data_IF_368248845796
#
_entry.id   IF_368248845796
#
_cell.length_a   1.000
_cell.length_b   1.000
_cell.length_c   1.000
_cell.angle_alpha   90.00
_cell.angle_beta   90.00
_cell.angle_gamma   90.00
#
_symmetry.space_group_name_H-M   'P 1'
#
loop_
_entity.id
_entity.type
_entity.pdbx_description
1 polymer ?
#
# COMPACT_ATOMS: atom_id res chain seq x y z
N UNK A 1 5.85 -1.08 16.25
CA UNK A 1 6.75 0.39 15.75
C UNK A 1 7.53 0.41 15.02
N UNK A 2 8.88 -0.89 15.10
CA UNK A 2 9.71 -0.67 14.22
C UNK A 2 9.34 -1.94 12.82
N UNK A 3 8.50 -2.89 13.09
CA UNK A 3 7.64 -3.51 12.09
C UNK A 3 7.24 -2.79 11.02
N UNK A 4 6.34 -1.96 11.68
CA UNK A 4 5.47 -0.82 10.67
C UNK A 4 6.47 -0.19 9.99
N UNK A 5 7.57 0.55 10.31
CA UNK A 5 8.64 0.87 9.84
C UNK A 5 9.28 0.25 8.52
N UNK A 6 9.16 -1.01 9.09
CA UNK A 6 10.53 -1.69 8.34
C UNK A 6 9.08 -2.60 6.89
N UNK A 7 7.73 -2.43 7.21
CA UNK A 7 6.81 -2.52 6.16
C UNK A 7 6.75 -1.44 5.25
N UNK A 8 6.80 -0.26 5.70
CA UNK A 8 7.11 0.89 4.93
C UNK A 8 7.90 1.13 3.99
N UNK A 9 9.10 1.13 4.60
CA UNK A 9 10.19 0.85 3.81
C UNK A 9 10.76 -0.23 2.60
N UNK A 10 9.51 -1.67 2.82
CA UNK A 10 10.08 -2.60 1.81
C UNK A 10 8.76 -1.94 1.15
N UNK A 11 7.89 -1.89 1.32
CA UNK A 11 6.81 -1.31 0.54
C UNK A 11 6.56 -0.17 -0.45
N UNK A 12 7.75 1.07 -0.07
CA UNK A 12 8.20 1.69 -0.95
C UNK A 12 9.19 1.21 -1.82
N UNK A 13 9.96 0.37 -0.96
CA UNK A 13 11.26 0.08 -1.97
C UNK A 13 11.04 -1.15 -3.16
N UNK A 14 9.99 -1.71 -2.61
CA UNK A 14 9.31 -2.66 -3.89
C UNK A 14 8.44 -2.36 -4.65
N UNK A 15 7.86 -0.76 -4.30
CA UNK A 15 7.01 -0.04 -5.40
C UNK A 15 7.63 0.48 -6.12
N UNK A 16 8.86 0.95 -6.31
CA UNK A 16 9.85 1.15 -7.12
C UNK A 16 10.45 0.25 -7.69
N UNK A 17 11.04 -1.08 -7.61
CA UNK A 17 11.19 -2.12 -8.10
C UNK A 17 10.12 -2.72 -8.88
N UNK A 18 8.99 -2.69 -8.31
CA UNK A 18 7.83 -2.90 -9.35
C UNK A 18 7.86 -2.14 -10.71
N UNK A 19 7.64 -0.45 -10.70
CA UNK A 19 7.97 0.39 -11.53
C UNK A 19 8.52 0.21 -12.77
N UNK A 20 10.15 -0.44 -11.99
CA UNK A 20 11.44 -0.71 -12.97
C UNK A 20 11.18 -1.58 -13.58
N UNK A 21 10.89 -2.96 -12.96
CA UNK A 21 10.98 -4.14 -13.74
C UNK A 21 9.56 -4.71 -14.75
N UNK A 22 8.56 -3.62 -14.04
CA UNK A 22 7.34 -4.41 -15.04
C UNK A 22 7.71 -3.53 -16.31
N UNK A 23 7.23 -4.71 -17.26
CA UNK A 23 7.81 -4.41 -18.38
C UNK A 23 6.57 -3.15 -19.28
N UNK A 24 6.11 -2.97 -18.71
CA UNK A 24 4.67 -2.16 -19.74
C UNK A 24 4.94 -0.84 -19.05
N UNK A 25 5.22 0.21 -19.60
CA UNK A 25 4.77 1.71 -19.73
C UNK A 25 3.12 2.01 -20.35
N UNK A 26 2.40 2.21 -19.57
CA UNK A 26 0.53 2.63 -19.86
C UNK A 26 0.78 4.26 -20.48
N UNK A 27 -0.20 4.43 -20.79
CA UNK A 27 -1.28 3.73 -21.65
C UNK A 27 -0.53 2.85 -22.62
N UNK A 28 -1.26 1.81 -22.81
CA UNK A 28 -0.86 0.69 -24.24
C UNK A 28 -2.33 0.10 -24.14
N UNK A 29 -2.43 -0.43 -25.19
CA UNK A 29 -3.50 -1.20 -26.00
C UNK A 29 -3.13 -2.58 -25.02
N UNK A 30 -4.63 -3.46 -24.43
CA UNK A 30 -4.36 -4.36 -23.85
C UNK A 30 -3.56 -5.67 -24.31
N UNK A 31 -3.88 -5.72 -25.64
CA UNK A 31 -3.26 -6.75 -26.90
C UNK A 31 -1.95 -6.43 -26.77
N UNK A 32 -1.21 -5.25 -26.94
CA UNK A 32 0.26 -5.00 -26.82
C UNK A 32 1.12 -5.20 -25.42
N UNK A 33 0.06 -5.02 -24.75
CA UNK A 33 0.54 -6.03 -23.02
C UNK A 33 0.68 -7.00 -22.94
N UNK A 34 -0.48 -8.15 -24.08
CA UNK A 34 -0.24 -9.26 -23.69
C UNK A 34 1.29 -10.08 -24.23
N UNK A 35 1.33 -9.15 -25.47
CA UNK A 35 2.40 -9.74 -26.20
C UNK A 35 3.57 -9.14 -25.33
N UNK A 36 3.96 -8.50 -24.88
CA UNK A 36 4.77 -7.76 -24.20
C UNK A 36 4.95 -8.89 -23.00
N UNK A 37 4.12 -9.17 -22.48
CA UNK A 37 4.34 -9.95 -21.18
C UNK A 37 4.41 -11.60 -21.68
N UNK A 38 4.56 -11.72 -22.71
CA UNK A 38 4.69 -12.96 -23.39
C UNK A 38 6.54 -13.15 -23.93
N UNK A 39 6.72 -11.93 -24.75
CA UNK A 39 8.12 -11.32 -24.83
C UNK A 39 9.40 -11.58 -23.93
N UNK A 40 8.71 -10.31 -22.16
CA UNK A 40 9.35 -10.11 -21.15
C UNK A 40 8.94 -10.79 -20.24
N UNK A 41 9.19 -12.21 -20.11
CA UNK A 41 8.07 -12.97 -19.34
C UNK A 41 9.33 -13.10 -17.51
N UNK A 42 10.30 -12.73 -17.74
CA UNK A 42 11.39 -12.33 -16.44
C UNK A 42 11.02 -11.16 -15.74
N UNK A 43 10.97 -10.30 -16.71
CA UNK A 43 10.51 -8.79 -16.73
C UNK A 43 9.16 -8.75 -15.50
N UNK A 44 8.15 -9.52 -16.60
CA UNK A 44 6.98 -9.23 -15.78
C UNK A 44 6.65 -10.61 -14.33
N UNK A 45 7.69 -10.93 -14.47
CA UNK A 45 7.21 -12.09 -13.11
C UNK A 45 7.92 -11.39 -11.78
N UNK A 46 9.18 -10.79 -12.28
CA UNK A 46 10.16 -9.90 -11.21
C UNK A 46 8.98 -9.01 -10.64
N UNK A 47 8.39 -8.11 -11.72
CA UNK A 47 7.68 -6.69 -11.53
C UNK A 47 6.00 -7.00 -10.82
N UNK A 48 5.72 -8.50 -10.95
CA UNK A 48 4.44 -8.67 -10.11
C UNK A 48 5.06 -9.22 -8.98
N UNK A 49 6.24 -9.96 -8.17
CA UNK A 49 6.58 -10.21 -7.49
C UNK A 49 6.91 -9.25 -6.62
N UNK A 50 7.40 -8.21 -6.96
CA UNK A 50 8.06 -6.56 -6.30
C UNK A 50 6.19 -6.03 -6.01
N UNK A 51 5.56 -5.95 -6.93
CA UNK A 51 4.16 -5.40 -6.76
C UNK A 51 3.28 -6.08 -5.18
N UNK A 52 3.27 -7.48 -5.49
CA UNK A 52 2.74 -8.58 -4.20
C UNK A 52 3.80 -8.10 -3.02
N UNK A 53 4.86 -7.52 -2.65
CA UNK A 53 5.47 -7.45 -1.78
C UNK A 53 4.94 -6.12 -1.20
N UNK A 54 5.10 -4.92 -2.35
CA UNK A 54 4.63 -3.59 -2.53
C UNK A 54 2.87 -3.59 -2.11
N UNK A 55 2.22 -3.93 -2.81
CA UNK A 55 0.67 -4.38 -2.08
C UNK A 55 0.75 -4.60 -0.33
N UNK A 56 0.76 -5.75 -0.70
CA UNK A 56 0.73 -6.67 1.08
C UNK A 56 0.91 -5.02 1.82
N UNK A 57 2.37 -5.00 2.25
CA UNK A 57 3.05 -3.87 3.00
C UNK A 57 2.38 -2.74 2.74
N UNK A 58 1.84 -2.03 2.36
CA UNK A 58 1.14 -1.05 1.81
C UNK A 58 -0.59 -1.46 2.55
N UNK A 59 -0.90 -2.35 2.30
CA UNK A 59 -2.16 -2.10 3.11
C UNK A 59 -2.71 -3.10 4.28
N UNK A 60 -1.68 -3.24 4.52
CA UNK A 60 -1.20 -3.29 6.41
C UNK A 60 -1.06 -2.48 7.20
N UNK A 61 -0.50 -1.02 6.34
CA UNK A 61 -0.17 -0.14 7.08
C UNK A 61 -1.44 0.74 6.86
N UNK A 62 -1.79 0.75 5.68
CA UNK A 62 -3.54 0.94 5.26
C UNK A 62 -4.38 0.68 6.75
N UNK A 63 -4.30 -0.43 6.96
CA UNK A 63 -5.25 -1.46 8.18
C UNK A 63 -5.29 -0.91 8.89
N UNK A 64 -3.78 -0.56 9.88
CA UNK A 64 -3.28 0.10 11.07
C UNK A 64 -3.87 1.27 11.08
N UNK A 65 -4.13 2.47 9.77
CA UNK A 65 -4.15 3.75 10.05
C UNK A 65 -5.52 3.64 10.17
N UNK A 66 -6.46 2.80 9.79
CA UNK A 66 -7.78 2.79 9.93
C UNK A 66 -8.02 2.42 11.42
N UNK A 67 -7.55 1.30 11.55
CA UNK A 67 -7.96 1.03 12.77
C UNK A 67 -7.32 1.63 13.82
N UNK A 68 -6.22 2.57 13.68
CA UNK A 68 -5.73 3.61 14.82
C UNK A 68 -7.00 4.33 14.70
N UNK A 69 -7.21 5.38 13.61
CA UNK A 69 -8.56 6.43 13.35
C UNK A 69 -9.61 5.78 14.12
N UNK A 70 -10.01 4.73 13.88
CA UNK A 70 -11.43 4.53 14.83
C UNK A 70 -11.12 4.33 15.84
N UNK A 71 -10.14 3.92 16.88
CA UNK A 71 -9.67 3.78 17.93
C UNK A 71 -9.90 5.31 18.68
N UNK A 72 -8.95 6.38 18.02
CA UNK A 72 -9.03 7.15 18.37
C UNK A 72 -10.55 8.35 18.31
N UNK A 73 -11.34 8.07 17.34
CA UNK A 73 -12.57 8.57 17.57
C UNK A 73 -13.48 8.19 18.47
N UNK A 74 -13.05 6.66 18.85
CA UNK A 74 -14.07 6.09 20.25
C UNK A 74 -13.37 6.22 21.43
N UNK A 75 -12.27 6.84 21.42
CA UNK A 75 -11.71 7.07 22.58
C UNK A 75 -10.22 8.19 23.26
N UNK A 76 -11.49 9.47 22.70
CA UNK A 76 -10.44 10.43 22.68
C UNK A 76 -9.65 11.21 23.99
N UNK A 77 -10.42 10.31 25.31
CA UNK A 77 -9.48 10.73 26.55
C UNK A 77 -8.47 9.99 26.92
N UNK A 78 -8.10 8.62 26.37
CA UNK A 78 -7.05 7.32 26.73
C UNK A 78 -5.66 7.73 25.64
N UNK A 79 -5.73 7.99 24.83
CA UNK A 79 -4.42 8.03 23.86
C UNK A 79 -3.17 8.74 24.53
N UNK A 80 -2.16 8.25 25.14
CA UNK A 80 -1.05 8.73 25.36
C UNK A 80 -0.24 9.29 24.34
N UNK A 81 0.33 10.51 24.35
CA UNK A 81 0.73 11.78 23.33
C UNK A 81 1.28 10.79 22.31
N UNK A 82 2.48 9.54 22.41
CA UNK A 82 3.33 9.40 21.85
C UNK A 82 2.46 8.56 20.81
N UNK A 83 1.59 7.86 20.99
CA UNK A 83 0.50 6.98 20.10
C UNK A 83 -0.26 7.88 19.01
N UNK A 84 -0.58 8.86 19.50
CA UNK A 84 -1.29 10.31 18.99
C UNK A 84 -0.64 10.81 17.64
N UNK A 85 0.35 11.15 17.80
CA UNK A 85 0.95 11.53 17.02
C UNK A 85 1.79 10.50 15.71
N UNK A 86 1.94 9.15 15.77
CA UNK A 86 2.42 8.27 15.40
C UNK A 86 1.55 8.10 13.99
N UNK A 87 0.31 7.92 14.54
CA UNK A 87 -0.76 7.99 12.91
C UNK A 87 -0.49 8.72 12.55
N UNK A 88 -0.83 10.20 12.34
CA UNK A 88 -0.52 11.27 11.00
C UNK A 88 0.54 11.21 10.76
N UNK A 89 1.65 10.57 11.43
CA UNK A 89 3.26 10.82 10.82
C UNK A 89 3.08 9.58 9.96
N UNK A 90 2.79 8.46 9.95
CA UNK A 90 2.84 7.45 9.44
C UNK A 90 2.00 7.51 8.16
N UNK A 91 0.77 7.99 7.77
CA UNK A 91 -0.86 8.48 7.23
C UNK A 91 -0.07 9.49 6.33
N UNK A 92 1.47 10.61 6.32
CA UNK A 92 1.97 11.23 5.54
C UNK A 92 2.73 10.42 5.00
N UNK A 93 3.75 10.03 5.66
CA UNK A 93 4.63 8.93 4.89
C UNK A 93 4.39 8.19 3.92
N UNK A 94 3.38 7.12 4.15
CA UNK A 94 2.87 6.37 3.09
C UNK A 94 2.04 7.67 1.78
N UNK A 95 0.96 8.30 2.43
CA UNK A 95 0.80 9.78 1.05
C UNK A 95 2.14 9.77 0.01
N UNK A 96 3.10 10.11 0.97
CA UNK A 96 4.70 10.95 0.61
C UNK A 96 5.20 9.75 -0.34
N UNK A 97 5.00 8.49 0.25
CA UNK A 97 5.60 7.13 -0.78
C UNK A 97 4.87 7.01 -1.89
N UNK A 98 3.66 6.66 -1.94
CA UNK A 98 2.15 6.93 -3.21
C UNK A 98 2.79 8.24 -4.07
N UNK A 99 2.82 9.22 -3.41
CA UNK A 99 3.36 10.70 -3.97
C UNK A 99 4.39 10.63 -5.20
N UNK A 100 5.65 10.16 -4.81
CA UNK A 100 6.84 9.98 -5.07
C UNK A 100 6.59 8.70 -6.37
N UNK A 101 5.83 7.62 -6.14
CA UNK A 101 5.40 6.57 -6.99
C UNK A 101 4.70 7.32 -8.00
N UNK A 102 3.94 7.99 -7.95
CA UNK A 102 2.76 8.39 -8.70
C UNK A 102 3.62 9.90 -9.79
N UNK A 103 4.69 10.12 -9.38
CA UNK A 103 5.61 10.82 -10.13
C UNK A 103 6.52 9.95 -11.30
N UNK A 104 7.13 8.73 -10.43
CA UNK A 104 7.70 8.23 -11.32
C UNK A 104 6.49 7.54 -12.35
N UNK A 105 5.93 6.89 -12.22
CA UNK A 105 4.68 6.32 -12.85
C UNK A 105 3.18 6.14 -12.50
N UNK A 106 2.35 7.11 -13.41
CA UNK A 106 0.90 7.34 -12.36
C UNK A 106 0.28 6.40 -12.65
N UNK A 107 0.19 5.22 -13.81
CA UNK A 107 -0.68 4.40 -13.85
C UNK A 107 -0.35 2.90 -12.71
N UNK A 108 0.98 2.41 -13.09
CA UNK A 108 1.44 1.65 -12.02
C UNK A 108 1.39 2.03 -10.54
N UNK A 109 1.47 2.95 -10.10
CA UNK A 109 1.21 3.60 -8.92
C UNK A 109 0.09 4.08 -8.41
N UNK A 110 -0.86 4.19 -9.64
CA UNK A 110 -2.22 4.26 -8.93
C UNK A 110 -3.08 2.71 -8.92
N UNK A 111 -2.68 1.84 -9.98
CA UNK A 111 -3.11 0.50 -9.66
C UNK A 111 -2.51 -0.06 -7.98
N UNK A 112 -1.39 -0.07 -8.01
CA UNK A 112 -0.72 -0.63 -6.87
C UNK A 112 -1.71 0.20 -5.44
N UNK A 113 -2.00 1.35 -5.60
CA UNK A 113 -2.62 2.21 -4.24
C UNK A 113 -3.95 1.44 -4.59
N UNK A 114 -4.69 1.45 -5.60
CA UNK A 114 -6.23 0.56 -5.88
C UNK A 114 -6.14 -0.60 -4.77
N UNK A 115 -5.37 -1.71 -5.45
CA UNK A 115 -4.91 -2.90 -4.94
C UNK A 115 -4.32 -2.65 -3.21
N UNK A 116 -3.77 -1.88 -2.97
CA UNK A 116 -3.31 -1.88 -1.64
C UNK A 116 -4.67 -1.54 -0.43
N UNK A 117 -5.36 -0.02 -1.32
CA UNK A 117 -6.49 0.67 -0.48
C UNK A 117 -7.85 -0.69 -0.15
N UNK A 118 -8.35 -1.47 -1.29
CA UNK A 118 -9.15 -2.53 -1.18
C UNK A 118 -8.95 -3.73 -0.38
N UNK A 119 -7.38 -4.05 -0.52
CA UNK A 119 -7.16 -5.28 0.09
C UNK A 119 -6.87 -4.86 2.04
N UNK A 120 -6.25 -3.67 1.98
CA UNK A 120 -6.47 -2.68 3.56
C UNK A 120 -7.48 -3.24 4.38
N UNK A 121 -8.52 -2.63 3.68
CA UNK A 121 -9.86 -2.44 3.95
C UNK A 121 -10.40 -3.95 4.07
N UNK A 122 -10.34 -4.62 3.14
CA UNK A 122 -11.20 -6.30 3.38
C UNK A 122 -10.21 -6.93 4.35
N UNK A 123 -9.02 -6.73 4.62
CA UNK A 123 -8.14 -7.26 5.83
C UNK A 123 -8.53 -7.10 7.30
N UNK A 124 -9.82 -5.35 7.58
CA UNK A 124 -9.92 -5.49 8.73
C UNK A 124 -10.92 -6.62 9.36
N UNK A 125 -10.26 -6.49 10.41
CA UNK A 125 -10.89 -7.09 11.61
C UNK A 125 -11.95 -6.53 12.46
N UNK A 126 -13.07 -6.45 11.83
CA UNK A 126 -14.17 -5.56 12.52
C UNK A 126 -14.06 -5.84 14.03
N UNK A 127 -13.68 -7.32 14.19
CA UNK A 127 -14.22 -7.87 15.73
C UNK A 127 -13.13 -6.74 16.84
N UNK A 128 -12.00 -7.02 16.57
CA UNK A 128 -11.09 -6.24 16.56
C UNK A 128 -11.24 -4.44 17.35
N UNK A 129 -12.52 -4.17 16.45
CA UNK A 129 -12.57 -2.31 16.17
C UNK A 129 -14.23 -1.96 16.72
N UNK A 130 -14.35 -3.57 17.80
CA UNK A 130 -15.60 -3.04 18.32
C UNK A 130 -16.67 -2.26 17.52
N UNK A 131 -17.10 -3.03 16.28
CA UNK A 131 -18.35 -2.37 15.45
C UNK A 131 -19.15 -3.75 15.38
N UNK A 132 -19.37 -4.50 16.15
CA UNK A 132 -19.96 -5.37 16.50
C UNK A 132 -20.37 -5.45 17.90
N UNK A 133 -21.26 -4.58 18.09
CA UNK A 133 -21.89 -4.66 19.60
C UNK A 133 -23.61 -4.18 19.26
N UNK A 134 -23.82 -5.48 18.32
CA UNK A 134 -25.63 -5.71 18.79
C UNK A 134 -26.02 -6.00 19.99
#
# INVERSE_FOLDING_TARGET
>A
MFFILLKLFTGFISGILFIKFFPVSIPMGISDMIVIFVLEPAGFVMGMTFFLISFIANAEIIRSIIEWTARLLKNMRSLKHIDALFGPLLSLLLIGGFFVLLVLSPWEAFALFCFSVIYGIISLDFKKINLAED
#
